data_IF_485035743740
#
_entry.id   IF_485035743740
#
_cell.length_a   1.000
_cell.length_b   1.000
_cell.length_c   1.000
_cell.angle_alpha   90.00
_cell.angle_beta   90.00
_cell.angle_gamma   90.00
#
_symmetry.space_group_name_H-M   'P 1'
#
loop_
_entity.id
_entity.type
_entity.pdbx_description
1 polymer ?
#
# COMPACT_ATOMS: atom_id res chain seq x y z
N UNK A 1 -1.65 -13.61 -1.38
CA UNK A 1 -2.88 -14.23 -0.57
C UNK A 1 -1.63 -14.33 0.91
N UNK A 2 -2.44 -14.03 1.38
CA UNK A 2 -1.41 -14.29 3.25
C UNK A 2 -1.94 -15.74 3.57
N UNK A 3 -1.32 -16.42 4.38
CA UNK A 3 -1.16 -17.72 5.13
C UNK A 3 -0.40 -17.46 6.44
N UNK A 4 -1.79 -17.90 7.33
CA UNK A 4 -1.35 -17.50 8.72
C UNK A 4 -1.57 -18.41 9.50
N UNK A 5 -0.94 -18.81 10.94
CA UNK A 5 -1.62 -19.90 11.71
C UNK A 5 -2.64 -19.61 12.56
N UNK A 6 -3.46 -21.02 12.78
CA UNK A 6 -4.73 -19.94 13.38
C UNK A 6 -4.83 -19.99 15.07
N UNK A 7 -3.83 -20.48 15.40
CA UNK A 7 -2.73 -20.73 16.99
C UNK A 7 -1.77 -19.92 16.82
N UNK A 8 -2.24 -18.94 18.51
CA UNK A 8 -1.01 -18.33 18.49
C UNK A 8 0.34 -18.84 18.84
N UNK A 9 1.26 -17.91 19.00
CA UNK A 9 2.90 -18.88 18.66
C UNK A 9 3.04 -20.16 17.61
N UNK A 10 2.29 -19.94 17.09
CA UNK A 10 2.43 -21.67 16.08
C UNK A 10 2.92 -21.10 14.95
N UNK A 11 4.09 -21.54 14.51
CA UNK A 11 5.16 -21.49 13.34
C UNK A 11 4.63 -21.88 12.39
N UNK A 12 4.64 -21.61 10.76
CA UNK A 12 4.25 -22.19 9.98
C UNK A 12 5.28 -23.30 9.30
N UNK A 13 5.49 -24.47 10.37
CA UNK A 13 6.39 -25.06 10.13
C UNK A 13 5.97 -26.43 10.82
N UNK A 14 5.32 -25.73 12.05
CA UNK A 14 4.22 -26.72 12.82
C UNK A 14 3.21 -27.15 12.22
N UNK A 15 2.53 -28.52 12.37
CA UNK A 15 1.86 -29.10 11.49
C UNK A 15 0.25 -28.08 12.41
N UNK A 16 -0.69 -28.11 11.53
CA UNK A 16 -1.63 -27.69 12.07
C UNK A 16 -2.40 -26.87 10.90
N UNK A 17 -3.70 -26.00 11.28
CA UNK A 17 -4.47 -25.24 10.29
C UNK A 17 -3.96 -24.08 10.03
N UNK A 18 -4.01 -23.31 8.95
CA UNK A 18 -3.89 -21.58 8.19
C UNK A 18 -4.79 -21.09 8.00
N UNK A 19 -5.01 -19.56 8.37
CA UNK A 19 -5.93 -19.32 7.65
C UNK A 19 -5.77 -18.83 6.29
N UNK A 20 -6.33 -18.35 5.35
CA UNK A 20 -6.21 -17.74 4.15
C UNK A 20 -6.86 -16.25 4.02
N UNK A 21 -6.45 -15.52 3.85
CA UNK A 21 -6.75 -14.20 3.29
C UNK A 21 -6.29 -14.10 2.07
N UNK A 22 -7.30 -13.11 1.44
CA UNK A 22 -6.72 -12.73 -0.25
C UNK A 22 -5.88 -11.00 0.61
N UNK A 23 -5.13 -10.70 0.00
CA UNK A 23 -3.84 -9.82 0.86
C UNK A 23 -2.98 -9.34 -0.50
N UNK A 24 -2.32 -8.36 0.29
CA UNK A 24 -1.44 -7.20 -1.03
C UNK A 24 -1.99 -5.87 -0.64
N UNK A 25 -1.13 -5.15 -0.33
CA UNK A 25 -1.30 -3.69 0.00
C UNK A 25 -1.88 -3.49 -1.36
N UNK A 26 -1.62 -3.02 -2.86
CA UNK A 26 -2.32 -2.68 -3.34
C UNK A 26 -4.02 -2.76 -3.54
N UNK A 27 -4.29 -4.47 -3.16
CA UNK A 27 -5.43 -4.67 -2.84
C UNK A 27 -6.15 -4.28 -1.91
N UNK A 28 -5.68 -4.16 -0.35
CA UNK A 28 -6.13 -3.70 0.40
C UNK A 28 -6.55 -2.19 0.26
N UNK A 29 -5.60 -1.17 -0.12
CA UNK A 29 -5.90 0.15 -0.62
C UNK A 29 -7.18 0.05 -1.39
N UNK A 30 -7.46 -0.42 -2.79
CA UNK A 30 -8.49 -0.85 -3.88
C UNK A 30 -9.69 -0.93 -2.40
N UNK A 31 -9.82 -1.74 -1.97
CA UNK A 31 -10.92 -2.35 -1.27
C UNK A 31 -11.36 -1.69 0.13
N UNK A 32 -10.16 -0.68 0.32
CA UNK A 32 -10.57 0.62 1.02
C UNK A 32 -10.90 1.27 0.60
N UNK A 33 -10.51 1.73 0.14
CA UNK A 33 -11.39 2.98 -0.66
C UNK A 33 -12.89 2.48 -1.59
N UNK A 34 -12.89 1.74 -2.13
CA UNK A 34 -14.55 1.32 -2.20
C UNK A 34 -15.14 1.13 -1.04
N UNK A 35 -14.76 0.52 0.18
CA UNK A 35 -15.52 0.78 1.07
C UNK A 35 -15.92 2.39 2.23
N UNK A 36 -15.03 3.33 1.44
CA UNK A 36 -15.13 4.41 1.45
C UNK A 36 -15.80 5.05 0.95
N UNK A 37 -16.96 4.73 0.06
CA UNK A 37 -17.54 5.08 -1.14
C UNK A 37 -17.05 5.44 -2.01
N UNK A 38 -15.57 5.44 -2.63
CA UNK A 38 -15.34 5.95 -3.62
C UNK A 38 -15.28 4.91 -4.69
N UNK A 39 -15.71 5.15 -6.10
CA UNK A 39 -14.93 4.19 -7.08
C UNK A 39 -13.66 4.06 -7.11
N UNK A 40 -12.90 2.53 -6.84
CA UNK A 40 -12.21 1.74 -7.23
C UNK A 40 -11.44 0.67 -8.02
N UNK A 41 -11.04 0.67 -8.73
CA UNK A 41 -10.36 -0.10 -9.63
C UNK A 41 -9.14 -0.54 -9.29
N UNK A 42 -8.86 -1.80 -9.73
CA UNK A 42 -7.36 -2.62 -9.92
C UNK A 42 -6.79 -3.01 -11.02
N UNK A 43 -5.45 -2.37 -11.33
CA UNK A 43 -4.84 -3.33 -12.18
C UNK A 43 -3.66 -4.17 -11.71
N UNK A 44 -3.61 -5.37 -12.17
CA UNK A 44 -2.66 -5.72 -12.03
C UNK A 44 -2.49 -7.62 -12.83
N UNK A 45 -2.05 -8.40 -12.46
CA UNK A 45 -1.90 -9.75 -13.30
C UNK A 45 -2.32 -10.73 -12.30
N UNK A 46 -2.86 -11.81 -12.65
CA UNK A 46 -3.54 -12.90 -11.81
C UNK A 46 -3.21 -14.19 -12.21
N UNK A 47 -2.96 -15.15 -11.61
CA UNK A 47 -2.98 -16.48 -12.23
C UNK A 47 -4.51 -17.11 -12.56
N UNK A 48 -4.31 -18.36 -13.08
CA UNK A 48 -5.66 -19.41 -13.07
C UNK A 48 -6.07 -19.88 -12.04
N UNK A 49 -5.36 -20.25 -10.85
CA UNK A 49 -5.09 -21.28 -9.77
C UNK A 49 -6.60 -20.86 -8.67
N UNK A 50 -6.57 -21.52 -7.79
CA UNK A 50 -8.02 -21.21 -6.83
C UNK A 50 -7.34 -20.11 -6.02
N UNK A 51 -6.27 -19.91 -5.52
CA UNK A 51 -6.09 -18.37 -4.64
C UNK A 51 -6.41 -17.31 -5.55
N UNK A 52 -5.89 -17.47 -6.76
CA UNK A 52 -5.94 -16.39 -7.75
C UNK A 52 -7.82 -15.62 -7.96
N UNK A 53 -8.45 -16.97 -8.19
CA UNK A 53 -9.76 -16.83 -8.07
C UNK A 53 -10.49 -16.33 -6.81
N UNK A 54 -9.57 -16.68 -5.22
CA UNK A 54 -10.07 -15.85 -4.36
C UNK A 54 -10.14 -13.96 -3.57
N UNK A 55 -8.98 -14.06 -4.46
CA UNK A 55 -8.69 -12.51 -4.47
C UNK A 55 -9.59 -12.02 -5.55
N UNK A 56 -9.57 -12.38 -6.92
CA UNK A 56 -10.86 -11.62 -7.52
C UNK A 56 -11.91 -11.35 -7.23
N UNK A 57 -12.49 -12.84 -6.77
CA UNK A 57 -14.14 -12.67 -5.80
C UNK A 57 -14.35 -11.81 -4.53
N UNK A 58 -12.99 -11.72 -3.59
CA UNK A 58 -12.65 -10.40 -2.73
C UNK A 58 -12.81 -9.18 -3.30
N UNK A 59 -12.04 -9.09 -4.33
CA UNK A 59 -12.20 -7.31 -5.19
C UNK A 59 -13.63 -6.95 -5.71
N UNK A 60 -14.25 -8.25 -6.34
CA UNK A 60 -15.53 -8.04 -6.51
C UNK A 60 -16.64 -7.73 -5.57
N UNK A 61 -16.84 -8.52 -4.77
CA UNK A 61 -17.22 -8.49 -3.08
C UNK A 61 -17.09 -7.38 -2.56
N UNK A 62 -16.01 -6.26 -3.11
CA UNK A 62 -15.78 -5.44 -2.51
C UNK A 62 -16.15 -3.94 -3.11
N UNK A 63 -16.61 -4.46 -4.58
CA UNK A 63 -17.12 -3.22 -5.84
C UNK A 63 -15.79 -2.95 -6.24
N UNK A 64 -14.67 -3.73 -6.29
CA UNK A 64 -13.44 -3.18 -6.88
C UNK A 64 -13.97 -3.01 -8.41
N UNK A 65 -13.72 -2.14 -9.10
CA UNK A 65 -13.46 -2.87 -10.86
C UNK A 65 -11.97 -3.96 -10.87
N UNK A 66 -12.26 -4.64 -11.53
CA UNK A 66 -11.24 -5.61 -11.96
C UNK A 66 -11.41 -5.75 -13.52
N UNK A 67 -12.23 -5.07 -14.38
CA UNK A 67 -11.80 -5.04 -16.18
C UNK A 67 -10.29 -5.16 -16.31
N UNK A 68 -9.44 -4.37 -15.51
CA UNK A 68 -7.78 -4.21 -16.04
C UNK A 68 -7.39 -5.46 -15.37
N UNK A 69 -7.99 -6.25 -14.62
CA UNK A 69 -6.81 -7.56 -14.17
C UNK A 69 -6.58 -8.11 -15.18
N UNK A 70 -5.43 -8.75 -15.61
CA UNK A 70 -5.45 -10.02 -16.61
C UNK A 70 -4.71 -11.05 -16.01
N UNK A 71 -5.78 -11.87 -16.38
CA UNK A 71 -5.27 -13.39 -16.38
C UNK A 71 -4.12 -14.47 -16.96
N UNK A 72 -3.66 -14.34 -16.42
CA UNK A 72 -2.24 -15.18 -17.12
C UNK A 72 -1.98 -16.75 -16.43
N UNK A 73 -1.70 -17.60 -17.28
CA UNK A 73 -1.42 -19.08 -16.91
C UNK A 73 0.18 -19.34 -16.93
N UNK A 74 1.33 -18.40 -16.87
CA UNK A 74 2.28 -18.83 -17.21
C UNK A 74 2.84 -19.13 -15.69
N UNK A 75 2.64 -18.19 -14.09
CA UNK A 75 2.76 -18.39 -13.32
C UNK A 75 1.12 -18.62 -11.97
N UNK A 76 1.77 -18.83 -10.91
CA UNK A 76 0.97 -19.05 -9.87
C UNK A 76 1.09 -17.69 -8.95
N UNK A 77 0.31 -17.29 -8.10
CA UNK A 77 -0.14 -16.28 -7.19
C UNK A 77 0.73 -16.48 -6.46
N UNK A 78 1.40 -14.67 -5.98
CA UNK A 78 2.32 -14.85 -4.96
C UNK A 78 2.01 -14.90 -3.37
N UNK A 79 2.33 -15.66 -2.57
CA UNK A 79 2.00 -16.65 -0.89
C UNK A 79 2.99 -15.29 -0.50
N UNK A 80 2.42 -15.10 1.03
CA UNK A 80 3.12 -14.82 1.88
C UNK A 80 2.54 -15.47 3.58
N UNK A 81 3.98 -15.89 4.30
CA UNK A 81 3.11 -16.79 5.26
C UNK A 81 3.46 -15.66 6.55
N UNK A 82 2.81 -15.61 7.69
CA UNK A 82 2.85 -14.71 8.62
C UNK A 82 2.75 -15.46 9.80
N UNK A 83 3.86 -15.20 10.49
CA UNK A 83 3.76 -15.84 11.68
C UNK A 83 3.64 -15.17 12.73
N UNK A 84 2.91 -15.14 14.36
CA UNK A 84 2.80 -14.18 15.33
C UNK A 84 3.10 -14.78 16.38
N UNK A 85 4.50 -14.04 16.29
CA UNK A 85 5.35 -14.57 17.56
C UNK A 85 5.74 -13.83 19.09
N UNK A 86 6.34 -14.26 20.08
CA UNK A 86 6.16 -13.81 20.96
C UNK A 86 7.43 -12.38 21.09
N UNK A 87 8.66 -13.01 19.94
CA UNK A 87 9.75 -11.98 19.67
C UNK A 87 8.85 -10.67 18.63
N UNK A 88 8.17 -11.21 17.95
CA UNK A 88 7.20 -10.18 16.83
C UNK A 88 6.60 -10.90 15.88
N UNK A 89 6.67 -10.31 14.89
CA UNK A 89 5.99 -11.15 13.53
C UNK A 89 6.94 -11.13 12.75
N UNK A 90 6.48 -12.29 11.73
CA UNK A 90 7.57 -12.96 10.68
C UNK A 90 6.90 -13.15 9.47
N UNK A 91 7.58 -12.46 8.42
CA UNK A 91 7.07 -12.56 7.07
C UNK A 91 8.11 -13.48 6.41
N UNK A 92 7.31 -14.96 5.87
CA UNK A 92 8.05 -15.36 4.46
C UNK A 92 7.17 -15.26 3.24
N UNK A 93 7.91 -14.46 2.56
CA UNK A 93 7.53 -14.24 0.97
C UNK A 93 7.64 -15.43 -0.38
N UNK A 94 6.93 -16.07 -1.08
CA UNK A 94 6.68 -16.79 -1.87
C UNK A 94 6.37 -16.18 -3.20
N UNK A 95 7.20 -15.06 -3.57
CA UNK A 95 6.20 -14.28 -4.63
C UNK A 95 7.47 -13.47 -5.73
N UNK A 96 8.60 -14.53 -5.96
CA UNK A 96 9.58 -14.39 -6.54
C UNK A 96 8.84 -15.18 -8.16
N UNK A 97 8.55 -14.30 -9.22
CA UNK A 97 8.20 -14.63 -10.22
C UNK A 97 6.85 -14.98 -10.15
N UNK A 98 5.85 -14.09 -8.88
CA UNK A 98 4.70 -14.76 -9.12
C UNK A 98 3.95 -13.65 -10.25
N UNK A 99 2.55 -14.28 -10.67
CA UNK A 99 2.32 -14.22 -11.66
C UNK A 99 1.81 -12.29 -11.49
N UNK A 100 1.35 -11.67 -10.54
CA UNK A 100 1.32 -10.58 -10.31
C UNK A 100 2.91 -9.56 -9.72
N UNK A 101 3.74 -9.85 -10.18
CA UNK A 101 5.02 -9.15 -10.34
C UNK A 101 5.41 -9.37 -11.69
N UNK A 102 4.77 -10.14 -12.65
CA UNK A 102 5.33 -9.92 -14.00
C UNK A 102 4.20 -9.09 -14.64
N UNK A 103 3.62 -7.80 -14.09
CA UNK A 103 2.62 -7.32 -14.99
C UNK A 103 3.71 -6.23 -15.63
N UNK A 104 3.48 -6.18 -17.02
CA UNK A 104 4.18 -5.36 -17.84
C UNK A 104 3.94 -3.34 -18.05
N UNK A 105 4.73 -2.69 -18.30
CA UNK A 105 4.36 -1.23 -18.83
C UNK A 105 3.42 -1.17 -20.05
N UNK A 106 3.60 -2.35 -20.93
CA UNK A 106 2.55 -2.17 -22.18
C UNK A 106 1.19 -3.05 -21.61
N UNK A 107 1.07 -3.64 -20.72
CA UNK A 107 -0.20 -3.99 -20.35
C UNK A 107 -1.16 -2.89 -19.69
N UNK A 108 -0.09 -1.58 -19.50
CA UNK A 108 -1.16 -0.80 -18.87
C UNK A 108 -2.39 -0.50 -20.08
N UNK A 109 -3.47 0.26 -19.50
CA UNK A 109 -4.56 0.78 -20.21
C UNK A 109 -4.38 2.22 -19.94
N UNK A 110 -4.03 3.08 -21.06
CA UNK A 110 -3.81 4.62 -20.66
C UNK A 110 -5.25 5.29 -20.70
N UNK A 111 -6.16 5.02 -21.35
CA UNK A 111 -8.02 5.19 -21.05
C UNK A 111 -8.22 5.38 -20.03
N UNK A 112 -7.96 3.96 -19.55
CA UNK A 112 -8.23 3.68 -18.04
C UNK A 112 -7.67 4.59 -16.59
N UNK A 113 -6.41 4.54 -17.01
CA UNK A 113 -5.47 5.78 -16.35
C UNK A 113 -5.92 7.39 -16.22
N UNK A 114 -6.49 7.60 -17.34
CA UNK A 114 -6.27 8.99 -17.45
C UNK A 114 -8.30 9.73 -16.94
N UNK A 115 -8.44 8.23 -16.84
CA UNK A 115 -10.45 8.75 -16.24
C UNK A 115 -9.83 8.48 -14.74
N UNK A 116 -9.03 8.54 -13.99
CA UNK A 116 -8.72 8.49 -12.49
C UNK A 116 -8.28 9.32 -11.68
N UNK A 117 -8.93 9.62 -10.84
CA UNK A 117 -8.57 10.75 -9.90
C UNK A 117 -7.34 10.43 -9.52
N UNK A 118 -7.07 9.58 -8.75
CA UNK A 118 -5.70 9.14 -8.41
C UNK A 118 -5.12 8.12 -8.94
N UNK A 119 -3.85 7.38 -9.20
CA UNK A 119 -2.95 6.14 -8.81
C UNK A 119 -2.57 5.82 -7.46
N UNK A 120 -2.68 4.35 -7.17
CA UNK A 120 -1.71 4.27 -5.95
C UNK A 120 -1.05 3.37 -6.26
N UNK A 121 0.11 3.32 -5.90
CA UNK A 121 1.00 2.16 -5.62
C UNK A 121 2.11 2.04 -4.30
N UNK A 122 2.45 1.05 -3.75
CA UNK A 122 3.25 0.62 -2.84
C UNK A 122 4.51 0.20 -3.11
N UNK A 123 5.67 0.90 -2.52
CA UNK A 123 7.02 0.77 -3.18
C UNK A 123 7.93 -0.33 -3.05
N UNK A 124 7.08 -1.54 -2.65
CA UNK A 124 7.32 -3.09 -2.47
C UNK A 124 7.65 -3.50 -3.82
N UNK A 125 6.56 -2.87 -4.80
CA UNK A 125 6.46 -3.83 -6.16
C UNK A 125 7.99 -3.12 -7.00
N UNK A 126 8.85 -2.21 -6.63
CA UNK A 126 9.90 -1.25 -7.39
C UNK A 126 11.17 -2.20 -6.97
N UNK A 127 10.95 -3.49 -5.96
CA UNK A 127 12.14 -4.44 -5.82
C UNK A 127 11.95 -5.85 -6.33
N UNK A 128 10.71 -6.47 -6.52
CA UNK A 128 9.94 -7.26 -7.14
C UNK A 128 10.41 -8.15 -8.56
N UNK A 129 10.38 -6.88 -9.24
CA UNK A 129 10.95 -7.79 -10.56
C UNK A 129 11.19 -6.44 -11.86
N UNK A 130 11.87 -6.89 -12.82
CA UNK A 130 12.26 -5.76 -13.68
C UNK A 130 10.45 -4.90 -14.63
N UNK A 131 10.09 -6.20 -14.76
CA UNK A 131 8.53 -6.40 -15.09
C UNK A 131 7.55 -4.99 -14.48
N UNK A 132 7.42 -4.97 -13.29
CA UNK A 132 6.28 -4.63 -12.17
C UNK A 132 7.21 -3.28 -11.84
N UNK A 133 8.73 -3.33 -12.13
CA UNK A 133 9.32 -1.71 -11.64
C UNK A 133 8.51 -1.09 -13.31
N UNK A 134 9.25 -1.56 -14.06
CA UNK A 134 8.70 -0.74 -15.58
C UNK A 134 7.06 -0.38 -15.43
N UNK A 135 5.84 -1.50 -15.22
CA UNK A 135 4.80 -0.93 -15.35
C UNK A 135 4.78 0.22 -14.38
N UNK A 136 5.45 0.28 -12.73
CA UNK A 136 5.01 1.41 -11.82
C UNK A 136 5.74 2.86 -12.48
N UNK A 137 6.43 2.70 -13.27
CA UNK A 137 7.26 4.05 -13.77
C UNK A 137 6.50 4.37 -14.86
N UNK A 138 5.84 3.26 -15.95
CA UNK A 138 4.62 3.59 -17.08
C UNK A 138 3.69 4.37 -16.23
N UNK A 139 3.33 3.79 -15.01
CA UNK A 139 2.12 4.14 -14.60
C UNK A 139 2.31 5.42 -13.67
N UNK A 140 3.10 5.88 -13.31
CA UNK A 140 3.42 7.17 -13.23
C UNK A 140 3.66 8.18 -14.11
N UNK A 141 4.32 7.98 -15.18
CA UNK A 141 4.26 8.48 -16.58
C UNK A 141 3.10 9.30 -17.45
N UNK A 142 1.99 7.79 -17.46
CA UNK A 142 0.61 8.00 -17.88
C UNK A 142 -0.18 9.28 -16.47
N UNK A 143 -0.38 8.77 -15.59
CA UNK A 143 -0.82 9.67 -14.14
C UNK A 143 -0.62 10.76 -14.82
N UNK A 144 1.18 11.40 -14.67
CA UNK A 144 1.39 13.02 -14.97
C UNK A 144 0.91 13.54 -16.29
N UNK A 145 1.31 12.83 -17.04
CA UNK A 145 0.33 13.02 -18.70
C UNK A 145 -0.54 13.70 -18.45
N UNK A 146 -1.82 12.75 -18.13
CA UNK A 146 -3.25 13.12 -17.64
C UNK A 146 -3.24 14.22 -16.84
N UNK A 147 -2.58 14.48 -15.78
CA UNK A 147 -2.93 15.44 -14.47
C UNK A 147 -3.16 14.46 -13.76
N UNK A 148 -3.38 12.92 -13.30
CA UNK A 148 -3.91 12.26 -12.31
C UNK A 148 -2.74 12.29 -11.43
N UNK A 149 -3.76 12.39 -9.85
CA UNK A 149 -2.59 12.60 -9.38
C UNK A 149 -1.85 11.12 -8.53
N UNK A 150 -0.51 11.08 -8.36
CA UNK A 150 0.06 10.22 -8.12
C UNK A 150 0.33 9.54 -6.60
N UNK A 151 -0.39 8.76 -6.30
CA UNK A 151 -0.35 8.18 -4.65
C UNK A 151 0.95 7.44 -4.28
N UNK A 152 1.59 7.33 -3.43
CA UNK A 152 2.73 6.26 -3.38
C UNK A 152 2.65 5.89 -1.64
N UNK A 153 3.14 5.12 -1.38
CA UNK A 153 3.13 4.53 0.41
C UNK A 153 5.05 3.31 -0.33
N UNK A 154 5.72 4.18 0.42
CA UNK A 154 7.25 3.38 0.73
C UNK A 154 6.68 2.22 1.17
N UNK A 155 5.93 1.50 1.94
CA UNK A 155 6.07 0.33 2.64
C UNK A 155 7.38 -0.25 2.51
N UNK A 156 8.44 0.28 3.26
CA UNK A 156 9.72 -0.43 3.09
C UNK A 156 9.77 -2.03 3.74
N UNK A 157 10.45 -2.94 3.44
CA UNK A 157 10.65 -3.97 3.86
C UNK A 157 12.02 -4.55 4.09
N UNK A 158 12.40 -5.18 5.18
CA UNK A 158 13.61 -4.86 5.83
C UNK A 158 14.45 -6.36 4.71
N UNK A 159 13.65 -7.06 4.56
CA UNK A 159 13.94 -8.05 3.05
C UNK A 159 14.84 -7.64 1.81
N UNK A 160 13.95 -6.69 1.25
CA UNK A 160 14.53 -5.59 0.70
C UNK A 160 15.36 -4.59 0.48
N UNK A 161 15.91 -4.58 1.81
CA UNK A 161 16.92 -3.22 2.18
C UNK A 161 18.09 -3.35 1.99
N UNK A 162 18.37 -5.02 1.29
CA UNK A 162 19.73 -5.53 1.26
C UNK A 162 20.34 -5.46 -0.37
N UNK A 163 19.61 -4.41 -0.96
CA UNK A 163 20.34 -3.62 -2.60
C UNK A 163 20.08 -2.15 -2.31
N UNK A 164 21.68 -1.83 -2.37
CA UNK A 164 21.79 -0.15 -2.48
C UNK A 164 20.82 0.67 -2.95
N UNK A 165 20.29 -0.05 -4.69
CA UNK A 165 19.37 1.03 -5.08
C UNK A 165 18.24 0.80 -4.72
N UNK A 166 17.62 -0.39 -3.75
CA UNK A 166 16.48 0.09 -3.25
C UNK A 166 16.23 1.52 -2.89
N UNK A 167 16.90 2.41 -2.10
CA UNK A 167 16.45 3.39 -1.64
C UNK A 167 16.57 4.21 -2.77
N UNK A 168 17.38 4.72 -3.38
CA UNK A 168 17.46 5.36 -5.16
C UNK A 168 15.39 4.83 -5.84
N UNK A 169 15.69 3.73 -5.78
CA UNK A 169 14.00 3.39 -6.50
C UNK A 169 13.09 4.22 -5.46
N UNK A 170 13.10 3.84 -4.23
CA UNK A 170 12.21 4.73 -3.08
C UNK A 170 12.09 6.16 -3.49
N UNK A 171 13.36 6.86 -3.63
CA UNK A 171 13.67 8.47 -3.39
C UNK A 171 12.97 9.04 -4.98
N UNK A 172 13.08 8.22 -5.87
CA UNK A 172 12.48 7.99 -7.35
C UNK A 172 11.24 8.15 -7.34
N UNK A 173 10.47 7.35 -6.51
CA UNK A 173 8.85 7.30 -6.27
C UNK A 173 8.83 8.52 -5.42
N UNK A 174 8.80 9.21 -4.38
CA UNK A 174 8.92 10.23 -3.73
C UNK A 174 8.53 11.48 -4.69
N UNK A 175 9.71 11.48 -5.13
CA UNK A 175 10.11 12.84 -6.21
C UNK A 175 9.06 12.90 -7.30
N UNK A 176 8.53 11.46 -7.84
CA UNK A 176 7.01 11.67 -8.98
C UNK A 176 5.72 11.36 -7.75
N UNK A 177 5.88 11.55 -7.52
CA UNK A 177 4.17 11.44 -6.37
C UNK A 177 3.95 12.85 -6.04
N UNK A 178 2.55 13.32 -5.77
CA UNK A 178 2.07 14.12 -5.08
C UNK A 178 1.42 13.62 -3.73
N UNK A 179 1.02 12.81 -3.62
CA UNK A 179 0.50 12.15 -2.20
C UNK A 179 2.17 11.10 -1.46
N UNK A 180 2.13 10.87 -0.56
CA UNK A 180 3.04 10.28 0.27
C UNK A 180 2.48 9.95 1.35
N UNK A 181 2.66 8.47 1.68
CA UNK A 181 1.83 7.99 3.03
C UNK A 181 3.29 7.26 3.71
N UNK A 182 3.88 7.62 3.71
CA UNK A 182 5.40 6.83 5.36
C UNK A 182 4.70 6.36 6.19
N UNK A 183 5.15 5.63 6.86
CA UNK A 183 5.40 5.52 8.14
C UNK A 183 6.41 6.66 8.91
N UNK A 184 6.39 7.36 9.95
CA UNK A 184 7.49 8.07 10.42
C UNK A 184 9.08 7.47 10.63
N UNK A 185 9.29 6.16 10.58
CA UNK A 185 10.64 5.31 10.82
C UNK A 185 10.76 5.23 9.17
N UNK A 186 10.04 5.09 8.03
CA UNK A 186 10.36 5.23 6.76
C UNK A 186 10.56 6.57 6.25
N UNK A 187 9.95 7.38 6.76
CA UNK A 187 10.45 9.17 6.43
C UNK A 187 11.65 9.01 6.76
N UNK A 188 12.11 9.02 8.12
CA UNK A 188 13.39 8.99 8.99
C UNK A 188 14.01 8.59 7.95
N UNK A 189 14.12 7.18 7.67
CA UNK A 189 14.83 6.32 6.88
C UNK A 189 14.98 7.28 5.28
N UNK A 190 14.47 7.54 4.60
CA UNK A 190 14.30 8.17 3.70
C UNK A 190 14.96 9.73 3.25
N UNK A 191 15.06 10.21 4.60
CA UNK A 191 15.48 11.81 4.70
C UNK A 191 16.57 11.83 5.37
N UNK A 192 16.92 10.84 5.84
CA UNK A 192 18.25 10.73 6.98
C UNK A 192 17.64 11.98 8.48
N UNK A 193 16.58 12.30 8.65
CA UNK A 193 16.12 12.99 9.55
C UNK A 193 15.69 12.67 10.62
N UNK A 194 15.53 12.99 11.77
CA UNK A 194 14.89 12.44 12.57
C UNK A 194 13.91 13.08 13.60
N UNK A 195 13.65 14.68 13.56
CA UNK A 195 11.96 15.25 13.89
C UNK A 195 10.83 15.05 13.09
N UNK A 196 9.89 15.08 13.18
CA UNK A 196 8.79 15.09 12.41
C UNK A 196 8.66 16.28 11.38
N UNK A 197 9.51 17.12 12.40
CA UNK A 197 9.28 18.51 10.79
C UNK A 197 10.10 18.55 10.06
N UNK A 198 11.32 18.02 10.63
CA UNK A 198 12.47 17.70 9.66
C UNK A 198 12.32 16.84 8.44
N UNK A 199 11.49 15.69 8.94
CA UNK A 199 10.84 14.42 8.02
C UNK A 199 10.14 15.02 6.54
N UNK A 200 9.20 15.87 7.68
CA UNK A 200 7.98 16.79 6.89
C UNK A 200 8.59 17.76 5.69
N UNK A 201 9.28 18.61 5.95
CA UNK A 201 10.15 19.64 5.39
C UNK A 201 11.32 18.78 3.96
N UNK A 202 12.10 18.11 4.57
CA UNK A 202 12.39 16.62 3.55
C UNK A 202 11.77 16.33 2.69
N UNK A 203 10.93 15.72 2.83
CA UNK A 203 9.89 14.99 1.86
C UNK A 203 8.80 15.89 1.12
N UNK A 204 8.78 16.98 1.46
CA UNK A 204 8.03 18.18 0.84
C UNK A 204 9.20 18.60 -0.22
N UNK A 205 10.43 18.86 -0.29
CA UNK A 205 11.47 19.36 -0.73
C UNK A 205 11.75 18.63 -2.05
N UNK A 206 11.28 17.73 -2.08
CA UNK A 206 11.31 16.34 -2.80
C UNK A 206 10.59 16.31 -4.23
N UNK A 207 9.14 17.09 -3.61
CA UNK A 207 8.44 16.60 -4.54
C UNK A 207 6.42 16.88 -4.18
N UNK A 208 6.74 16.06 -3.27
CA UNK A 208 5.14 15.77 -2.85
C UNK A 208 4.43 17.09 -2.64
N UNK A 209 3.49 17.09 -2.93
CA UNK A 209 2.32 18.08 -2.31
C UNK A 209 1.74 18.01 -0.51
N UNK A 210 1.51 16.38 -0.36
CA UNK A 210 0.56 15.53 0.44
C UNK A 210 1.80 15.04 1.21
N UNK A 211 2.19 15.03 2.57
CA UNK A 211 3.21 14.03 3.31
C UNK A 211 1.80 13.98 4.63
N UNK A 212 1.65 12.50 4.14
CA UNK A 212 0.89 11.86 5.80
C UNK A 212 1.86 11.05 6.36
N UNK A 213 2.21 11.21 7.50
CA UNK A 213 3.60 10.13 8.74
C UNK A 213 2.11 9.63 9.59
N UNK A 214 2.51 8.07 9.42
CA UNK A 214 1.79 7.30 10.31
C UNK A 214 2.63 7.06 11.58
N UNK A 215 2.50 7.15 12.70
CA UNK A 215 3.12 6.98 13.95
C UNK A 215 2.80 5.94 15.22
N UNK A 216 1.97 4.71 14.25
CA UNK A 216 1.52 3.62 15.32
C UNK A 216 0.36 4.10 16.43
N UNK A 217 0.58 3.99 17.12
CA UNK A 217 -0.54 4.52 18.61
C UNK A 217 0.18 5.62 18.48
N UNK A 218 0.85 6.62 18.09
CA UNK A 218 0.60 8.00 18.42
C UNK A 218 -0.21 8.53 17.24
N UNK A 219 -0.69 8.19 16.51
CA UNK A 219 -1.26 8.63 15.50
C UNK A 219 -0.77 8.87 14.36
N UNK A 220 -1.25 10.36 13.72
CA UNK A 220 -0.84 10.43 12.28
C UNK A 220 -0.65 11.99 12.27
N UNK A 221 0.23 12.35 11.52
CA UNK A 221 0.19 13.83 11.39
C UNK A 221 0.73 14.05 9.78
N UNK A 222 -0.24 15.11 9.39
CA UNK A 222 -0.52 15.54 8.10
C UNK A 222 -0.29 16.89 7.38
N UNK A 223 0.63 16.55 6.21
CA UNK A 223 0.87 18.12 6.08
C UNK A 223 0.92 18.57 4.33
N UNK A 224 0.36 19.53 4.35
CA UNK A 224 -0.20 19.77 2.85
C UNK A 224 0.11 21.08 2.50
N UNK A 225 0.46 22.08 1.62
CA UNK A 225 0.60 23.53 1.46
C UNK A 225 0.60 24.10 2.52
N UNK A 226 1.76 23.87 3.21
CA UNK A 226 2.30 24.75 4.09
C UNK A 226 1.71 24.39 5.72
N UNK A 227 0.84 23.72 5.94
CA UNK A 227 -0.22 23.57 7.36
C UNK A 227 0.57 22.03 7.82
N UNK A 228 -0.11 21.62 9.00
CA UNK A 228 0.08 20.72 9.66
C UNK A 228 -1.15 20.59 10.40
N UNK A 229 -1.79 19.36 9.77
CA UNK A 229 -2.68 18.81 11.02
C UNK A 229 -1.81 17.59 11.94
N UNK A 230 -2.56 16.94 13.02
CA UNK A 230 -2.37 16.14 14.03
C UNK A 230 -3.62 15.55 14.30
N UNK A 231 -3.73 13.81 13.94
CA UNK A 231 -4.90 13.50 15.00
C UNK A 231 -3.91 13.01 15.90
N UNK A 232 -4.46 12.29 17.17
CA UNK A 232 -3.58 11.99 18.27
C UNK A 232 -4.30 10.48 17.87
N UNK A 233 -3.25 9.84 18.34
CA UNK A 233 -3.54 8.30 18.49
C UNK A 233 -4.43 7.26 19.06
N UNK A 234 -5.42 6.50 18.88
CA UNK A 234 -7.02 6.13 18.94
C UNK A 234 -6.54 4.86 19.99
N UNK A 235 -6.56 4.84 21.51
CA UNK A 235 -6.30 3.56 22.34
C UNK A 235 -7.12 2.28 21.78
N UNK A 236 -6.56 1.36 20.89
CA UNK A 236 -6.94 0.69 20.65
C UNK A 236 -6.21 -1.19 20.90
N UNK A 237 -6.58 -1.53 21.43
CA UNK A 237 -5.92 -3.52 21.45
C UNK A 237 -6.26 -3.93 19.76
N UNK A 238 -4.82 -3.81 18.78
CA UNK A 238 -5.26 -4.36 17.46
C UNK A 238 -5.06 -6.02 18.11
N UNK A 239 -6.07 -6.57 17.04
CA UNK A 239 -6.03 -8.10 16.16
C UNK A 239 -5.29 -8.05 15.83
N UNK A 240 -5.42 -7.73 14.62
CA UNK A 240 -4.23 -7.63 13.31
C UNK A 240 -3.99 -6.47 12.92
N UNK A 241 -2.48 -5.89 12.70
CA UNK A 241 -2.51 -4.54 12.54
C UNK A 241 -2.07 -4.67 10.53
N UNK A 242 -2.56 -5.68 10.15
CA UNK A 242 -2.27 -5.96 8.53
C UNK A 242 -3.16 -4.99 7.97
N UNK A 243 -3.11 -4.02 6.79
CA UNK A 243 -3.93 -3.36 5.91
C UNK A 243 -3.71 -1.96 6.90
N UNK A 244 -3.59 -1.43 7.79
CA UNK A 244 -3.14 -0.33 8.53
C UNK A 244 -2.94 0.87 7.55
N UNK A 245 -1.62 0.81 7.42
CA UNK A 245 -1.01 1.62 6.54
C UNK A 245 -2.19 2.15 5.01
N UNK A 246 -1.99 0.68 4.39
CA UNK A 246 -2.97 0.76 2.76
C UNK A 246 -4.50 1.29 3.14
N UNK A 247 -5.31 1.39 3.90
CA UNK A 247 -6.37 1.82 4.47
C UNK A 247 -5.80 3.32 4.83
N UNK A 248 -5.11 4.02 5.54
CA UNK A 248 -4.92 5.29 5.94
C UNK A 248 -4.26 5.62 4.20
N UNK A 249 -3.28 5.26 3.54
CA UNK A 249 -3.17 5.61 2.09
C UNK A 249 -4.55 5.93 1.15
N UNK A 250 -5.76 5.01 1.41
CA UNK A 250 -6.76 4.79 0.95
C UNK A 250 -7.71 6.05 1.32
N UNK A 251 -7.78 6.02 3.02
CA UNK A 251 -8.62 7.17 2.97
C UNK A 251 -7.96 8.61 2.80
N UNK A 252 -6.76 8.71 2.92
CA UNK A 252 -6.14 10.35 2.24
C UNK A 252 -6.40 10.61 0.94
N UNK A 253 -6.46 9.15 -0.02
CA UNK A 253 -7.03 9.53 -1.51
C UNK A 253 -8.73 10.14 -1.59
N UNK A 254 -9.67 9.54 -0.65
CA UNK A 254 -10.58 9.55 -0.44
C UNK A 254 -11.01 10.98 -0.02
N UNK A 255 -10.34 11.21 1.01
CA UNK A 255 -10.82 12.62 1.94
C UNK A 255 -10.10 13.71 0.91
N UNK A 256 -8.92 13.44 0.48
CA UNK A 256 -8.68 14.29 -0.55
C UNK A 256 -9.58 15.23 -1.77
N UNK A 257 -9.74 13.71 -2.09
CA UNK A 257 -11.04 13.95 -3.40
C UNK A 257 -12.24 14.45 -2.88
N UNK A 258 -12.56 14.75 -1.81
CA UNK A 258 -13.84 14.98 -1.02
C UNK A 258 -13.79 16.42 -0.62
N UNK A 259 -13.04 17.13 -0.81
CA UNK A 259 -12.44 18.05 -0.53
C UNK A 259 -11.96 18.18 1.40
N UNK A 260 -11.64 17.38 2.06
CA UNK A 260 -11.92 17.67 3.97
C UNK A 260 -11.05 18.60 4.19
N UNK A 261 -11.29 19.48 5.16
CA UNK A 261 -10.53 20.39 5.83
C UNK A 261 -8.94 19.50 6.20
N UNK A 262 -7.81 20.06 6.30
CA UNK A 262 -7.03 19.14 7.01
C UNK A 262 -6.70 18.33 8.22
N UNK A 263 -7.23 18.88 9.00
CA UNK A 263 -7.73 18.98 10.60
C UNK A 263 -8.98 17.22 10.30
N UNK A 264 -9.85 17.64 9.54
CA UNK A 264 -10.92 16.42 9.36
C UNK A 264 -10.16 15.17 8.43
N UNK A 265 -9.52 15.20 7.83
CA UNK A 265 -8.65 14.06 6.31
C UNK A 265 -7.73 13.58 7.87
N UNK A 266 -6.79 13.98 8.84
CA UNK A 266 -5.89 13.71 9.89
C UNK A 266 -6.57 12.73 10.31
N UNK A 267 -8.28 13.00 11.13
CA UNK A 267 -8.65 12.49 11.67
C UNK A 267 -9.61 11.08 11.03
N UNK A 268 -9.94 11.26 10.15
CA UNK A 268 -10.41 10.71 9.25
C UNK A 268 -9.41 9.27 8.48
N UNK A 269 -8.49 9.77 8.11
CA UNK A 269 -7.09 8.77 7.92
C UNK A 269 -7.34 7.63 8.88
N UNK A 270 -6.35 8.43 10.22
CA UNK A 270 -6.68 7.48 11.40
C UNK A 270 -7.53 6.77 11.71
N UNK A 271 -8.58 7.22 11.63
CA UNK A 271 -10.14 6.45 12.45
C UNK A 271 -9.96 5.36 10.95
N UNK A 272 -9.65 5.54 10.02
CA UNK A 272 -9.81 4.41 9.23
C UNK A 272 -8.19 2.88 9.25
N UNK A 273 -7.21 3.92 9.59
CA UNK A 273 -6.63 2.86 9.80
C UNK A 273 -6.33 1.75 10.98
N UNK A 274 -7.09 2.93 12.00
CA UNK A 274 -7.33 2.47 13.25
C UNK A 274 -8.50 1.45 13.67
N UNK A 275 -9.41 1.32 12.78
CA UNK A 275 -10.42 0.57 12.35
C UNK A 275 -10.72 -0.93 11.41
N UNK A 276 -9.31 -1.01 10.63
CA UNK A 276 -9.16 -2.12 10.05
C UNK A 276 -8.67 -2.85 10.53
N UNK A 277 -7.65 -2.76 11.70
CA UNK A 277 -6.69 -3.74 13.05
C UNK A 277 -7.31 -4.07 14.03
N UNK A 278 -8.78 -3.53 14.05
CA UNK A 278 -9.99 -4.38 14.86
C UNK A 278 -10.49 -5.69 14.40
N UNK A 279 -10.40 -5.89 13.30
CA UNK A 279 -10.99 -6.93 12.85
C UNK A 279 -9.93 -7.80 11.92
N UNK A 280 -10.14 -9.11 11.74
CA UNK A 280 -9.65 -10.24 11.05
C UNK A 280 -10.22 -10.48 9.55
#
# INVERSE_FOLDING_TARGET
>A
VDLMPLRENMRIEDPGPVLKAASGAAGIFACAASLLGAPSGFIGKIGVDSLSRMVTETLRAQNVDISHVIVSNEYQIGLAFLEYLPEGRNYQYYRNRSVGSLLRADELDEGYISGAYAVHFPGMLLDLTEEIRGACVQLVNLARKHGVLVSFDPNIRRELSADPAARDRMLWAVQHSDIVAPTLAEGQTLTGKTSIGDVLHALHAMGPRVVALTRDKDGAVISMDGKVAIAAGINYAPLDPTGAGDTFAAALCVGLQEGMSLERLAMFCNCAGTLVITQR
#
